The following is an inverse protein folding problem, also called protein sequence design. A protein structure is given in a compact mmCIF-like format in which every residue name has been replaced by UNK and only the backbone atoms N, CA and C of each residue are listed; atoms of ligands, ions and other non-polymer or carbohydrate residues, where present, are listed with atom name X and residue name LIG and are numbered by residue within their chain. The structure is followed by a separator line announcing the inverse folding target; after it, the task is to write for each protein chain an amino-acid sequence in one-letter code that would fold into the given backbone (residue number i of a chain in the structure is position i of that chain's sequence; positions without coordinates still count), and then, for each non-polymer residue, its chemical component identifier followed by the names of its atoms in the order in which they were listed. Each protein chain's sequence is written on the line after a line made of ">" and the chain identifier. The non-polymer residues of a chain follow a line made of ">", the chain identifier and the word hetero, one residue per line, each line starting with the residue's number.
data_IF_776714384950
#
_entry.id   IF_776714384950
#
_cell.length_a   1.000
_cell.length_b   1.000
_cell.length_c   1.000
_cell.angle_alpha   90.00
_cell.angle_beta   90.00
_cell.angle_gamma   90.00
#
_symmetry.space_group_name_H-M   'P 1'
#
loop_
_entity.id
_entity.type
_entity.pdbx_description
1 polymer ?
#
# COMPACT_ATOMS: atom_id res chain seq x y z
N UNK A 1 36.61 35.86 -36.02
CA UNK A 1 34.92 35.59 -36.11
C UNK A 1 34.41 34.11 -35.75
N UNK A 2 35.05 33.50 -35.15
CA UNK A 2 34.58 31.61 -34.72
C UNK A 2 33.83 32.03 -33.54
N UNK A 3 33.44 33.43 -32.35
CA UNK A 3 32.50 32.78 -31.66
C UNK A 3 31.18 33.24 -31.84
N UNK A 4 30.75 33.56 -33.27
CA UNK A 4 29.22 34.04 -33.32
C UNK A 4 28.71 32.72 -33.84
N UNK A 5 29.31 31.71 -34.76
CA UNK A 5 28.94 30.11 -34.91
C UNK A 5 28.60 29.89 -33.72
N UNK A 6 29.32 29.46 -32.55
CA UNK A 6 28.87 28.79 -31.08
C UNK A 6 27.29 29.67 -31.07
N UNK A 7 27.21 30.62 -30.80
CA UNK A 7 25.86 31.09 -30.40
C UNK A 7 24.66 30.61 -30.78
N UNK A 8 24.78 30.83 -32.26
CA UNK A 8 23.81 30.52 -33.21
C UNK A 8 23.38 28.99 -33.37
N UNK A 9 24.40 28.19 -33.32
CA UNK A 9 24.66 26.60 -33.01
C UNK A 9 23.49 26.35 -31.58
N UNK A 10 24.12 27.14 -30.54
CA UNK A 10 23.69 27.06 -29.05
C UNK A 10 21.93 27.20 -29.56
N UNK A 11 21.57 28.71 -29.66
CA UNK A 11 20.41 29.05 -30.09
C UNK A 11 19.41 28.22 -30.57
N UNK A 12 19.98 27.51 -32.10
CA UNK A 12 19.49 26.85 -32.94
C UNK A 12 19.23 25.33 -32.05
N UNK A 13 19.65 24.85 -31.02
CA UNK A 13 19.98 23.86 -30.49
C UNK A 13 19.00 24.17 -28.84
N UNK A 14 18.34 24.99 -28.85
CA UNK A 14 17.54 25.40 -27.76
C UNK A 14 16.18 26.18 -28.74
N UNK A 15 16.22 26.24 -30.05
CA UNK A 15 14.88 26.08 -30.63
C UNK A 15 14.07 25.09 -30.82
N UNK A 16 14.07 24.00 -29.77
CA UNK A 16 12.90 23.02 -29.96
C UNK A 16 12.38 22.75 -31.01
N UNK A 17 12.71 22.03 -31.67
CA UNK A 17 11.97 21.63 -33.20
C UNK A 17 10.11 21.41 -32.68
N UNK A 18 9.70 21.63 -34.28
CA UNK A 18 7.94 21.91 -34.12
C UNK A 18 7.36 20.35 -33.24
N UNK A 19 6.43 20.37 -32.26
CA UNK A 19 5.81 19.73 -32.25
C UNK A 19 4.54 19.86 -32.38
N UNK A 20 4.04 18.78 -32.89
CA UNK A 20 2.64 18.69 -33.46
C UNK A 20 1.48 18.66 -32.29
N UNK A 21 0.40 19.21 -32.85
CA UNK A 21 -0.64 19.27 -32.12
C UNK A 21 -1.50 17.97 -32.14
N UNK A 22 -1.36 17.27 -32.38
CA UNK A 22 -2.16 16.16 -32.91
C UNK A 22 -1.43 15.06 -32.34
N UNK A 23 0.15 15.30 -31.93
CA UNK A 23 0.71 14.04 -31.52
C UNK A 23 0.65 13.86 -30.04
N UNK A 24 0.88 12.10 -29.37
CA UNK A 24 0.81 12.03 -28.13
C UNK A 24 1.33 12.84 -26.57
N UNK A 25 0.78 13.62 -25.96
CA UNK A 25 1.34 14.52 -25.36
C UNK A 25 1.90 13.20 -23.77
N UNK A 26 3.45 12.97 -24.29
CA UNK A 26 3.83 12.38 -22.52
C UNK A 26 4.30 13.63 -21.70
N UNK A 27 4.05 12.80 -20.46
CA UNK A 27 4.53 13.46 -19.17
C UNK A 27 5.20 12.16 -18.65
N UNK A 28 6.44 13.14 -18.08
CA UNK A 28 6.76 11.51 -17.29
C UNK A 28 6.18 11.69 -15.43
N UNK A 29 5.00 10.60 -15.15
CA UNK A 29 5.04 10.40 -13.71
C UNK A 29 6.02 10.54 -12.85
N UNK A 30 5.67 11.47 -11.42
CA UNK A 30 6.56 11.11 -10.47
C UNK A 30 6.68 9.84 -9.74
N UNK A 31 7.78 9.47 -9.81
CA UNK A 31 8.71 8.14 -9.12
C UNK A 31 9.66 8.39 -8.78
N UNK A 32 9.90 7.15 -7.72
CA UNK A 32 10.98 7.14 -7.29
C UNK A 32 11.77 5.76 -7.25
N UNK A 33 12.71 5.54 -7.76
CA UNK A 33 13.56 4.41 -7.93
C UNK A 33 12.69 3.30 -8.45
N UNK A 34 11.57 4.01 -9.80
CA UNK A 34 11.35 3.23 -10.82
C UNK A 34 9.71 2.96 -9.89
N UNK A 35 9.27 3.09 -8.50
CA UNK A 35 8.27 3.03 -8.02
C UNK A 35 7.45 4.06 -8.71
N UNK A 36 5.72 4.06 -9.39
CA UNK A 36 5.13 5.22 -9.60
C UNK A 36 4.00 4.88 -7.78
N UNK A 37 3.20 5.84 -8.48
CA UNK A 37 2.30 5.64 -7.48
C UNK A 37 0.96 4.96 -7.53
N UNK A 38 1.20 4.62 -9.27
CA UNK A 38 0.17 3.59 -9.78
C UNK A 38 0.43 2.30 -9.43
N UNK A 39 1.60 1.98 -9.40
CA UNK A 39 2.54 0.69 -9.42
C UNK A 39 2.12 0.32 -7.51
N UNK A 40 2.46 1.38 -6.34
CA UNK A 40 1.90 1.29 -5.40
C UNK A 40 0.73 0.96 -5.13
N UNK A 41 0.05 1.51 -5.40
CA UNK A 41 -1.74 1.20 -5.35
C UNK A 41 -2.07 -0.30 -5.70
N UNK A 42 -1.34 -0.28 -7.15
CA UNK A 42 -2.00 -2.03 -7.95
C UNK A 42 -1.11 -2.87 -6.73
N UNK A 43 -0.17 -2.78 -6.29
CA UNK A 43 0.62 -3.47 -5.14
C UNK A 43 -0.22 -3.85 -4.02
N UNK A 44 -0.25 -2.55 -3.13
CA UNK A 44 -0.92 -2.26 -2.00
C UNK A 44 -2.60 -3.02 -2.38
N UNK A 45 -3.18 -3.28 -3.20
CA UNK A 45 -4.72 -3.71 -3.49
C UNK A 45 -4.62 -5.00 -3.39
N UNK A 46 -3.44 -5.62 -3.99
CA UNK A 46 -2.83 -7.32 -4.10
C UNK A 46 -2.94 -7.35 -2.74
N UNK A 47 -2.23 -6.63 -1.85
CA UNK A 47 -1.14 -7.29 -0.36
C UNK A 47 -2.34 -7.12 0.01
N UNK A 48 -3.85 -6.01 -0.22
CA UNK A 48 -4.44 -6.36 0.84
C UNK A 48 -5.25 -7.35 0.90
N UNK A 49 -5.56 -8.18 -0.26
CA UNK A 49 -5.99 -9.44 -0.19
C UNK A 49 -5.62 -10.45 0.16
N UNK A 50 -4.27 -10.35 0.15
CA UNK A 50 -3.42 -11.42 1.07
C UNK A 50 -3.29 -11.26 2.68
N UNK A 51 -3.37 -10.00 3.01
CA UNK A 51 -3.35 -9.46 4.39
C UNK A 51 -4.88 -9.60 5.00
N UNK A 52 -5.77 -9.44 4.65
CA UNK A 52 -7.39 -9.96 5.22
C UNK A 52 -6.56 -11.71 5.12
N UNK A 53 -6.56 -12.50 4.08
CA UNK A 53 -6.86 -13.94 4.19
C UNK A 53 -5.65 -14.19 5.18
N UNK A 54 -4.53 -13.74 5.67
CA UNK A 54 -3.61 -13.97 6.54
C UNK A 54 -4.28 -13.41 7.65
N UNK A 55 -5.09 -12.73 7.89
CA UNK A 55 -5.44 -12.17 9.16
C UNK A 55 -6.40 -12.99 9.25
N UNK A 56 -7.34 -13.73 8.99
CA UNK A 56 -8.40 -14.08 9.06
C UNK A 56 -7.79 -15.84 9.62
N UNK A 57 -6.67 -16.10 8.78
CA UNK A 57 -6.22 -17.22 8.90
C UNK A 57 -5.67 -17.22 10.29
N UNK A 58 -4.98 -16.41 11.10
CA UNK A 58 -4.03 -16.01 12.16
C UNK A 58 -5.26 -15.82 13.43
N UNK A 59 -6.04 -15.27 13.01
CA UNK A 59 -7.67 -15.24 14.07
C UNK A 59 -8.09 -16.57 14.23
N UNK A 60 -8.28 -17.42 13.50
CA UNK A 60 -8.26 -19.22 12.82
C UNK A 60 -7.79 -19.83 13.79
N UNK A 61 -6.70 -19.36 13.69
CA UNK A 61 -5.50 -20.84 14.12
C UNK A 61 -5.40 -20.29 15.77
N UNK A 62 -4.88 -19.03 15.70
CA UNK A 62 -4.72 -18.16 17.43
C UNK A 62 -5.92 -18.01 18.40
N UNK A 63 -7.19 -18.15 17.90
CA UNK A 63 -7.84 -17.88 18.62
C UNK A 63 -8.36 -18.64 20.23
N UNK A 64 -7.88 -19.71 20.67
CA UNK A 64 -7.81 -19.94 21.44
C UNK A 64 -6.20 -19.44 22.92
N UNK A 65 -5.20 -18.76 21.96
CA UNK A 65 -4.63 -18.13 22.99
C UNK A 65 -5.05 -17.09 23.63
N UNK A 66 -5.29 -16.71 24.88
CA UNK A 66 -5.95 -16.16 25.78
C UNK A 66 -5.47 -14.57 25.21
N UNK A 67 -4.55 -13.97 25.36
CA UNK A 67 -4.36 -13.25 24.62
C UNK A 67 -5.03 -12.44 23.37
N UNK A 68 -5.02 -13.00 22.18
CA UNK A 68 -5.43 -13.11 21.00
C UNK A 68 -7.36 -12.82 21.06
N UNK A 69 -7.70 -13.61 22.14
CA UNK A 69 -9.23 -13.90 22.13
C UNK A 69 -9.68 -12.74 22.81
N UNK A 70 -9.38 -12.15 24.03
CA UNK A 70 -9.42 -10.93 25.17
C UNK A 70 -9.49 -10.01 24.40
N UNK A 71 -8.26 -9.84 23.54
CA UNK A 71 -7.84 -8.57 23.38
C UNK A 71 -8.21 -8.06 21.90
N UNK A 72 -8.60 -9.23 21.45
CA UNK A 72 -9.22 -8.99 19.61
C UNK A 72 -10.13 -9.34 19.64
N UNK A 73 -10.64 -10.87 19.77
CA UNK A 73 -12.26 -11.59 19.38
C UNK A 73 -12.98 -10.67 19.88
N UNK A 74 -13.04 -11.00 21.45
CA UNK A 74 -14.03 -10.57 22.43
C UNK A 74 -14.22 -8.98 21.78
N UNK A 75 -13.48 -8.62 21.62
CA UNK A 75 -13.81 -6.95 21.32
C UNK A 75 -14.58 -6.72 19.78
N UNK A 76 -15.30 -7.35 19.27
CA UNK A 76 -15.92 -7.57 17.59
C UNK A 76 -17.27 -7.74 18.60
N UNK A 77 -17.94 -6.42 18.25
CA UNK A 77 -19.58 -6.73 18.52
C UNK A 77 -20.24 -8.40 18.04
N UNK A 78 -20.89 -8.58 19.04
CA UNK A 78 -21.72 -9.67 18.68
C UNK A 78 -20.15 -11.06 19.46
N UNK A 79 -19.69 -10.93 19.23
CA UNK A 79 -18.67 -11.91 19.50
C UNK A 79 -18.06 -12.04 21.04
N UNK A 80 -18.24 -11.28 21.91
CA UNK A 80 -17.75 -11.05 23.29
C UNK A 80 -18.26 -12.51 24.44
N UNK A 81 -19.71 -12.67 24.17
CA UNK A 81 -20.39 -13.86 25.10
C UNK A 81 -19.63 -15.27 24.40
N UNK A 82 -19.55 -15.15 23.28
CA UNK A 82 -19.18 -16.35 22.31
C UNK A 82 -17.85 -17.07 22.74
N UNK A 83 -16.69 -16.35 23.42
CA UNK A 83 -15.36 -16.30 22.91
C UNK A 83 -15.53 -16.03 24.73
N UNK A 84 -16.31 -15.71 26.00
CA UNK A 84 -16.35 -15.91 27.13
C UNK A 84 -15.79 -17.12 27.41
N UNK A 85 -14.94 -17.44 28.25
CA UNK A 85 -14.62 -18.40 28.91
C UNK A 85 -14.27 -18.60 30.63
N UNK A 86 -15.32 -17.74 31.10
CA UNK A 86 -15.16 -17.42 32.66
C UNK A 86 -15.82 -18.54 33.12
N UNK A 87 -15.07 -19.14 33.94
CA UNK A 87 -15.89 -20.43 34.83
C UNK A 87 -15.81 -19.70 36.24
N UNK A 88 -16.81 -20.34 37.12
CA UNK A 88 -17.15 -19.41 38.54
C UNK A 88 -15.94 -19.73 39.46
N UNK A 89 -15.29 -18.51 40.01
CA UNK A 89 -14.07 -19.07 41.07
C UNK A 89 -14.70 -20.32 41.85
N UNK A 90 -15.87 -20.93 42.22
CA UNK A 90 -15.76 -21.53 42.96
C UNK A 90 -15.94 -23.05 42.68
N UNK A 91 -15.66 -23.23 40.87
CA UNK A 91 -15.40 -24.32 40.44
C UNK A 91 -14.29 -24.43 40.05
N UNK A 92 -12.77 -23.52 39.93
CA UNK A 92 -11.97 -23.41 39.49
C UNK A 92 -10.86 -23.82 41.09
N UNK A 93 -10.03 -24.96 40.95
CA UNK A 93 -9.32 -25.55 41.73
C UNK A 93 -7.96 -24.28 41.62
N UNK A 94 -7.64 -23.73 41.00
CA UNK A 94 -7.07 -22.87 40.97
C UNK A 94 -6.95 -21.39 41.01
#
# INVERSE_FOLDING_TARGET
>A
MVFSQTLRRAAAQQAGGYRSPFGPKYSTPLHWHGLTARSAVTAGTIAAGFGVSAGTFLLFFFGEVPRVRRDILQKLPFLDEYFDRTVAPEDNPF
#
